data_IF_915254334169
#
_entry.id   IF_915254334169
#
_cell.length_a   1.000
_cell.length_b   1.000
_cell.length_c   1.000
_cell.angle_alpha   90.00
_cell.angle_beta   90.00
_cell.angle_gamma   90.00
#
_symmetry.space_group_name_H-M   'P 1'
#
loop_
_entity.id
_entity.type
_entity.pdbx_description
1 polymer ?
#
# COMPACT_ATOMS: atom_id res chain seq x y z
N UNK A 1 -12.46 6.36 30.30
CA UNK A 1 -12.72 5.74 29.29
C UNK A 1 -12.05 4.37 28.89
N UNK A 2 -12.30 3.04 29.11
CA UNK A 2 -12.00 1.95 28.71
C UNK A 2 -11.07 2.05 27.60
N UNK A 3 -9.61 1.89 27.40
CA UNK A 3 -8.46 2.01 26.23
C UNK A 3 -9.17 1.16 25.25
N UNK A 4 -9.19 1.82 23.77
CA UNK A 4 -9.72 1.01 22.53
C UNK A 4 -8.60 1.07 21.56
N UNK A 5 -8.28 -0.32 21.04
CA UNK A 5 -7.57 -0.05 19.39
C UNK A 5 -8.03 0.24 18.58
N UNK A 6 -8.03 1.31 18.00
CA UNK A 6 -9.04 1.34 16.52
C UNK A 6 -8.28 1.29 15.01
N UNK A 7 -8.35 0.83 14.26
CA UNK A 7 -7.59 0.20 13.16
C UNK A 7 -8.86 0.96 12.01
N UNK A 8 -7.75 1.42 10.89
CA UNK A 8 -8.38 2.52 9.88
C UNK A 8 -7.69 1.97 8.65
N UNK A 9 -8.15 1.59 7.79
CA UNK A 9 -7.78 1.24 6.31
C UNK A 9 -7.59 3.02 5.53
N UNK A 10 -6.91 2.47 4.94
CA UNK A 10 -6.29 4.00 4.22
C UNK A 10 -7.72 4.35 3.09
N UNK A 11 -7.32 3.25 1.77
CA UNK A 11 -7.99 3.99 0.47
C UNK A 11 -9.97 3.74 0.12
N UNK A 12 -10.06 4.81 -0.18
CA UNK A 12 -11.67 4.90 0.51
C UNK A 12 -11.92 5.19 1.93
N UNK A 13 -10.92 5.13 2.86
CA UNK A 13 -11.48 5.23 4.44
C UNK A 13 -10.82 6.74 5.17
N UNK A 14 -9.78 6.66 4.93
CA UNK A 14 -8.70 8.05 5.51
C UNK A 14 -8.48 9.56 4.42
N UNK A 15 -8.20 8.34 3.35
CA UNK A 15 -8.15 8.86 2.10
C UNK A 15 -9.72 8.69 1.34
N UNK A 16 -10.28 10.19 0.75
CA UNK A 16 -11.07 9.78 -0.32
C UNK A 16 -10.38 9.79 -1.14
N UNK A 17 -11.77 9.11 -2.54
CA UNK A 17 -11.19 8.97 -3.51
C UNK A 17 -10.63 10.17 -4.62
N UNK A 18 -9.10 10.02 -4.67
CA UNK A 18 -8.44 11.24 -5.83
C UNK A 18 -7.90 12.24 -4.75
N UNK A 19 -7.97 12.31 -3.14
CA UNK A 19 -7.49 12.67 -2.17
C UNK A 19 -5.55 12.20 -1.88
N UNK A 20 -5.04 13.16 -1.58
CA UNK A 20 -3.44 12.87 -1.23
C UNK A 20 -3.53 12.74 0.16
N UNK A 21 -4.22 13.82 0.72
CA UNK A 21 -4.27 13.99 2.60
C UNK A 21 -5.15 13.35 3.27
N UNK A 22 -5.05 13.22 4.33
CA UNK A 22 -5.93 13.25 5.02
C UNK A 22 -6.84 14.43 5.30
N UNK A 23 -8.08 14.44 5.27
CA UNK A 23 -9.42 15.40 5.81
C UNK A 23 -8.81 16.18 6.57
N UNK A 24 -9.24 17.93 7.08
CA UNK A 24 -8.74 18.01 8.71
C UNK A 24 -9.53 17.41 9.63
N UNK A 25 -11.02 17.48 9.26
CA UNK A 25 -11.65 16.92 10.16
C UNK A 25 -11.43 15.04 10.51
N UNK A 26 -10.95 14.36 9.89
CA UNK A 26 -10.12 12.96 10.09
C UNK A 26 -9.55 13.59 10.85
N UNK A 27 -8.42 14.21 10.68
CA UNK A 27 -7.23 14.48 11.54
C UNK A 27 -7.60 15.09 12.65
N UNK A 28 -8.17 16.41 12.81
CA UNK A 28 -8.76 16.17 14.30
C UNK A 28 -9.52 15.10 15.29
N UNK A 29 -10.49 14.54 14.64
CA UNK A 29 -11.47 13.25 15.17
C UNK A 29 -10.24 12.12 15.46
N UNK A 30 -8.74 11.76 14.80
CA UNK A 30 -7.73 11.08 14.99
C UNK A 30 -7.21 11.88 16.24
N UNK A 31 -6.90 13.08 16.41
CA UNK A 31 -5.96 13.69 17.98
C UNK A 31 -6.90 13.08 18.79
N UNK A 32 -8.37 13.43 18.86
CA UNK A 32 -9.10 13.43 19.91
C UNK A 32 -9.39 12.16 20.03
N UNK A 33 -9.23 11.03 19.36
CA UNK A 33 -9.25 9.76 19.39
C UNK A 33 -7.90 9.15 20.50
N UNK A 34 -7.28 10.01 20.28
CA UNK A 34 -5.29 9.70 20.85
C UNK A 34 -5.50 10.03 22.64
N UNK A 35 -5.76 11.97 22.47
CA UNK A 35 -6.17 12.18 23.36
C UNK A 35 -6.60 11.67 24.61
N UNK A 36 -8.19 10.90 24.26
CA UNK A 36 -9.00 10.20 24.88
C UNK A 36 -7.74 8.54 25.27
N UNK A 37 -6.81 8.77 25.23
CA UNK A 37 -5.82 7.51 25.29
C UNK A 37 -6.39 6.23 24.88
N UNK A 38 -6.88 6.25 23.27
CA UNK A 38 -7.16 5.22 22.33
C UNK A 38 -5.76 5.08 21.67
N UNK A 39 -5.95 4.43 21.01
CA UNK A 39 -4.42 3.49 20.36
C UNK A 39 -5.25 3.36 18.70
N UNK A 40 -4.21 3.62 17.95
CA UNK A 40 -4.45 4.18 16.65
C UNK A 40 -3.71 3.72 15.66
N UNK A 41 -4.40 2.52 14.93
CA UNK A 41 -3.66 1.76 13.64
C UNK A 41 -3.74 2.09 12.15
N UNK A 42 -2.92 2.24 11.17
CA UNK A 42 -3.40 1.80 10.04
C UNK A 42 -3.76 0.24 9.62
N UNK A 43 -4.43 0.17 8.46
CA UNK A 43 -4.82 -1.31 8.38
C UNK A 43 -5.68 -1.58 7.46
N UNK A 44 -4.01 -2.02 6.15
CA UNK A 44 -3.68 -1.63 4.76
C UNK A 44 -3.12 -2.66 4.08
N UNK A 45 -3.66 -2.93 2.14
CA UNK A 45 -3.23 -3.50 1.21
C UNK A 45 -1.39 -3.07 0.97
N UNK A 46 -1.29 -1.54 1.69
CA UNK A 46 0.31 -1.38 1.35
C UNK A 46 1.12 -1.62 1.98
N UNK A 47 2.18 -1.97 1.30
CA UNK A 47 3.91 -1.77 2.05
C UNK A 47 3.93 -0.72 2.73
N UNK A 48 5.30 -1.44 3.90
CA UNK A 48 5.70 -0.38 5.16
C UNK A 48 5.78 1.45 4.06
N UNK A 49 6.72 1.20 2.69
CA UNK A 49 7.11 2.49 2.53
C UNK A 49 6.08 3.31 2.24
N UNK A 50 4.87 3.08 1.41
CA UNK A 50 3.65 3.32 1.30
C UNK A 50 2.59 3.83 2.39
N UNK A 51 2.88 3.29 3.34
CA UNK A 51 2.30 3.65 4.64
C UNK A 51 3.18 4.82 5.50
N UNK A 52 4.04 5.01 5.50
CA UNK A 52 4.99 5.56 6.11
C UNK A 52 4.46 7.13 6.34
N UNK A 53 4.35 7.62 5.33
CA UNK A 53 4.00 9.07 5.33
C UNK A 53 2.79 9.40 6.46
N UNK A 54 2.12 8.31 6.53
CA UNK A 54 0.68 8.04 7.21
C UNK A 54 0.98 8.43 8.76
N UNK A 55 1.73 7.71 9.11
CA UNK A 55 2.17 7.51 10.78
C UNK A 55 2.01 8.62 11.51
N UNK A 56 2.81 9.84 10.18
CA UNK A 56 3.14 11.25 10.89
C UNK A 56 1.70 11.47 11.46
N UNK A 57 0.34 11.28 11.31
CA UNK A 57 -0.91 11.62 11.58
C UNK A 57 -0.75 10.96 12.99
N UNK A 58 -0.37 10.68 13.74
CA UNK A 58 -0.17 10.01 15.02
C UNK A 58 -0.73 8.61 15.21
N UNK A 59 -0.26 7.52 14.30
CA UNK A 59 -0.72 6.25 14.60
C UNK A 59 0.35 5.87 15.17
N UNK A 60 -0.32 4.67 16.58
CA UNK A 60 0.77 4.08 16.94
C UNK A 60 1.67 2.83 16.63
N UNK A 61 0.75 2.63 15.06
CA UNK A 61 1.70 1.64 14.12
C UNK A 61 0.74 1.06 13.05
N UNK A 62 0.90 0.15 12.18
CA UNK A 62 0.12 -0.25 11.31
C UNK A 62 -0.26 -2.17 11.35
N UNK A 63 -0.67 -2.29 10.32
CA UNK A 63 -0.92 -3.83 9.62
C UNK A 63 -1.04 -3.35 8.07
N UNK A 64 0.44 -3.61 7.65
CA UNK A 64 0.71 -3.77 6.45
C UNK A 64 0.41 -4.64 5.45
N UNK A 65 0.81 -4.74 3.90
CA UNK A 65 0.67 -5.81 2.85
C UNK A 65 -0.57 -6.58 3.47
N UNK A 66 -1.57 -6.51 4.13
CA UNK A 66 -2.44 -7.41 4.14
C UNK A 66 -2.74 -8.11 5.25
N UNK A 67 -1.20 -7.81 6.42
CA UNK A 67 -1.30 -8.47 7.26
C UNK A 67 -0.06 -9.39 7.08
N UNK A 68 0.88 -9.06 6.52
CA UNK A 68 2.19 -9.76 6.17
C UNK A 68 3.17 -9.29 7.49
N UNK A 69 3.24 -7.68 7.18
CA UNK A 69 3.78 -7.00 7.92
C UNK A 69 3.27 -6.20 8.99
N UNK A 70 3.64 -6.06 10.31
CA UNK A 70 2.80 -5.75 11.30
C UNK A 70 3.80 -4.92 12.24
N UNK A 71 3.60 -4.16 13.01
CA UNK A 71 4.11 -3.28 14.19
C UNK A 71 3.71 -2.22 14.76
N UNK A 72 3.90 -1.81 16.03
CA UNK A 72 3.48 -1.39 17.07
C UNK A 72 4.67 -0.48 17.66
N UNK A 73 4.52 0.85 17.48
CA UNK A 73 6.04 1.63 17.70
C UNK A 73 6.81 1.17 17.04
N UNK A 74 7.94 1.06 17.99
CA UNK A 74 9.55 0.28 17.26
C UNK A 74 9.37 -1.00 17.32
N UNK A 75 7.93 -1.76 17.92
CA UNK A 75 8.43 -2.77 17.73
C UNK A 75 7.75 -3.67 17.20
N UNK A 76 8.43 -4.56 16.41
CA UNK A 76 7.67 -5.59 14.88
C UNK A 76 6.59 -6.65 15.56
N UNK A 77 5.80 -7.26 15.23
CA UNK A 77 4.98 -7.90 15.74
C UNK A 77 4.85 -9.28 14.83
N UNK A 78 4.62 -9.00 13.64
CA UNK A 78 4.44 -9.88 12.62
C UNK A 78 5.25 -9.39 11.44
N UNK A 79 5.84 -10.92 11.21
CA UNK A 79 7.34 -10.04 9.71
C UNK A 79 7.12 -11.46 9.21
N UNK A 80 5.72 -11.96 8.22
CA UNK A 80 5.65 -12.85 7.32
C UNK A 80 5.68 -12.65 5.75
N UNK A 81 7.22 -12.70 5.46
CA UNK A 81 6.91 -12.78 4.17
C UNK A 81 6.18 -14.04 3.26
N UNK A 82 5.69 -14.34 1.84
CA UNK A 82 5.69 -15.30 1.31
C UNK A 82 7.15 -16.05 1.56
N UNK A 83 6.96 -17.21 1.35
CA UNK A 83 7.77 -18.47 0.72
C UNK A 83 8.83 -18.19 -0.50
N UNK A 84 9.66 -18.77 -0.50
CA UNK A 84 10.39 -17.90 -1.40
C UNK A 84 10.22 -19.07 -3.04
N UNK A 85 9.84 -20.36 -2.74
CA UNK A 85 9.25 -21.43 -3.47
C UNK A 85 8.05 -20.91 -4.09
N UNK A 86 7.35 -20.41 -3.44
CA UNK A 86 6.08 -20.08 -3.61
C UNK A 86 5.78 -18.81 -4.64
N UNK A 87 6.88 -17.80 -3.98
CA UNK A 87 6.48 -16.24 -4.36
C UNK A 87 6.95 -16.99 -6.04
N UNK A 88 8.58 -17.80 -6.34
CA UNK A 88 8.81 -17.63 -7.76
C UNK A 88 8.03 -18.89 -8.27
N UNK A 89 7.45 -19.50 -7.61
CA UNK A 89 6.08 -20.37 -8.38
C UNK A 89 4.62 -19.41 -9.05
N UNK A 90 4.27 -18.66 -8.48
CA UNK A 90 3.40 -17.84 -8.30
C UNK A 90 3.86 -16.91 -9.87
N UNK A 91 5.13 -16.19 -9.57
CA UNK A 91 5.89 -15.55 -10.66
C UNK A 91 6.36 -15.76 -12.04
N UNK A 92 6.58 -17.18 -11.82
CA UNK A 92 6.27 -18.39 -13.09
C UNK A 92 5.34 -18.46 -13.89
N UNK A 93 4.73 -18.75 -13.02
CA UNK A 93 2.86 -18.89 -13.75
C UNK A 93 2.43 -17.68 -14.34
N UNK A 94 3.04 -16.55 -13.62
CA UNK A 94 2.07 -15.27 -14.53
C UNK A 94 2.77 -14.85 -15.70
N UNK A 95 3.98 -14.77 -15.63
CA UNK A 95 4.70 -15.38 -16.87
C UNK A 95 4.67 -15.86 -18.15
N UNK A 96 4.02 -17.44 -17.34
CA UNK A 96 3.73 -18.19 -18.40
C UNK A 96 2.65 -17.65 -19.14
N UNK A 97 1.53 -17.34 -18.80
CA UNK A 97 0.57 -17.05 -19.14
C UNK A 97 -0.12 -15.50 -19.61
N UNK A 98 1.04 -14.57 -19.79
CA UNK A 98 1.09 -13.21 -19.88
C UNK A 98 0.72 -12.25 -19.02
N UNK A 99 0.59 -12.49 -17.90
CA UNK A 99 -0.02 -11.47 -16.55
C UNK A 99 0.98 -11.02 -16.52
N UNK A 100 0.45 -9.34 -16.08
CA UNK A 100 1.42 -8.53 -15.60
C UNK A 100 1.44 -8.38 -14.16
N UNK A 101 2.33 -8.53 -13.38
CA UNK A 101 2.07 -8.51 -12.16
C UNK A 101 3.31 -7.31 -11.80
N UNK A 102 2.93 -6.62 -10.13
CA UNK A 102 3.59 -6.12 -9.28
C UNK A 102 4.34 -7.16 -8.30
N UNK A 103 5.51 -6.59 -7.54
CA UNK A 103 6.28 -7.96 -6.48
C UNK A 103 6.34 -6.76 -5.28
N UNK A 104 5.79 -7.24 -4.15
CA UNK A 104 5.49 -5.95 -3.44
C UNK A 104 6.54 -6.47 -2.11
N UNK A 105 7.94 -6.18 -1.99
CA UNK A 105 8.45 -6.28 -0.81
C UNK A 105 8.09 -4.78 0.01
N UNK A 106 8.85 -5.20 1.34
CA UNK A 106 8.73 -4.43 2.45
C UNK A 106 8.76 -2.83 2.20
N UNK A 107 9.55 -2.83 1.77
CA UNK A 107 10.41 -0.76 1.63
C UNK A 107 10.09 -0.81 0.06
N UNK A 108 9.49 -1.32 -0.99
CA UNK A 108 10.12 -1.32 -2.59
C UNK A 108 8.63 -2.50 -3.07
N UNK A 109 8.55 -1.69 -4.19
CA UNK A 109 7.20 -2.24 -5.14
C UNK A 109 7.91 -2.33 -6.38
N UNK A 110 8.25 -3.42 -7.38
CA UNK A 110 8.53 -3.86 -8.28
C UNK A 110 7.90 -4.34 -9.43
N UNK A 111 7.89 -3.82 -10.68
CA UNK A 111 6.84 -4.21 -12.08
C UNK A 111 7.51 -4.31 -12.77
N UNK A 112 7.23 -5.17 -13.95
CA UNK A 112 7.56 -5.12 -15.44
C UNK A 112 6.88 -3.60 -16.06
N UNK A 113 8.22 -3.27 -16.78
CA UNK A 113 8.27 -1.92 -17.66
C UNK A 113 6.52 -1.45 -18.44
N UNK A 114 6.13 -2.67 -19.04
CA UNK A 114 4.77 -2.27 -19.37
C UNK A 114 3.31 -2.34 -17.91
N UNK A 115 3.98 -2.76 -16.85
CA UNK A 115 3.14 -2.92 -15.68
C UNK A 115 2.98 -0.85 -15.26
N UNK A 116 4.46 -0.50 -15.17
CA UNK A 116 4.84 1.04 -14.67
C UNK A 116 4.03 1.89 -15.76
N UNK A 117 4.22 1.43 -17.20
CA UNK A 117 3.90 2.25 -18.28
C UNK A 117 1.88 2.36 -18.34
N UNK A 118 1.17 0.90 -18.21
CA UNK A 118 0.04 0.62 -17.94
C UNK A 118 -0.56 1.36 -16.75
N UNK A 119 0.40 1.67 -15.33
CA UNK A 119 -0.31 2.69 -14.59
C UNK A 119 -0.43 4.19 -14.93
N UNK A 120 0.55 4.19 -16.00
CA UNK A 120 1.44 5.79 -15.76
C UNK A 120 0.01 6.17 -17.01
N UNK A 121 -0.74 5.13 -18.14
CA UNK A 121 -1.45 5.51 -19.37
C UNK A 121 -2.92 5.53 -18.81
N UNK A 122 -3.23 4.05 -17.72
CA UNK A 122 -4.24 4.29 -17.33
C UNK A 122 -4.90 5.39 -16.73
N UNK A 123 -3.98 5.52 -15.79
CA UNK A 123 -4.10 7.01 -14.69
C UNK A 123 -4.36 8.43 -15.41
N UNK A 124 -3.87 8.48 -16.41
CA UNK A 124 -3.81 9.76 -17.58
C UNK A 124 -5.07 10.19 -18.03
N UNK A 125 -5.50 8.46 -18.76
CA UNK A 125 -7.38 9.01 -18.92
C UNK A 125 -8.56 8.87 -17.80
N UNK A 126 -8.01 8.41 -16.95
CA UNK A 126 -8.73 8.00 -16.13
C UNK A 126 -9.70 9.08 -15.36
N UNK A 127 -10.93 9.62 -15.76
CA UNK A 127 -11.78 10.29 -15.00
C UNK A 127 -11.55 11.27 -14.53
N UNK A 128 -12.98 11.67 -13.24
CA UNK A 128 -12.38 12.98 -12.94
C UNK A 128 -11.62 12.97 -11.79
N UNK A 129 -11.12 14.00 -11.26
CA UNK A 129 -9.77 13.96 -10.48
C UNK A 129 -10.11 13.60 -9.63
N UNK A 130 -11.34 13.56 -8.76
CA UNK A 130 -11.40 12.53 -7.65
C UNK A 130 -11.32 11.06 -7.93
N UNK A 131 -11.31 10.59 -8.49
CA UNK A 131 -10.90 9.16 -8.72
C UNK A 131 -9.95 8.52 -8.04
N UNK A 132 -9.87 6.86 -7.63
CA UNK A 132 -8.50 6.35 -7.11
C UNK A 132 -7.79 6.45 -8.14
N UNK A 133 -7.67 6.09 -9.53
CA UNK A 133 -6.72 6.35 -10.10
C UNK A 133 -5.95 7.90 -11.19
N UNK A 134 -6.83 8.85 -10.19
CA UNK A 134 -6.00 10.53 -10.28
C UNK A 134 -5.47 10.46 -9.04
N UNK A 135 -5.65 9.83 -8.02
CA UNK A 135 -5.28 9.60 -6.57
C UNK A 135 -3.41 9.11 -6.76
N UNK A 136 -3.38 8.03 -7.69
CA UNK A 136 -2.82 6.95 -7.94
C UNK A 136 -1.54 7.57 -8.40
N UNK A 137 -2.36 8.51 -9.72
CA UNK A 137 -1.51 9.37 -10.83
C UNK A 137 -0.74 10.50 -10.11
N UNK A 138 -0.88 11.17 -9.19
CA UNK A 138 -0.48 11.91 -7.86
C UNK A 138 0.93 11.76 -7.62
N UNK A 139 0.31 10.22 -6.96
CA UNK A 139 1.27 9.20 -6.26
C UNK A 139 2.73 9.31 -6.70
N UNK A 140 1.81 9.24 -8.15
CA UNK A 140 3.57 8.88 -9.09
C UNK A 140 4.02 9.30 -9.49
N UNK A 141 3.41 10.75 -9.24
CA UNK A 141 4.21 12.14 -9.52
C UNK A 141 5.33 12.65 -8.49
N UNK A 142 4.28 12.32 -7.58
CA UNK A 142 5.38 12.65 -6.12
C UNK A 142 6.18 11.90 -5.50
N UNK A 143 6.49 10.84 -6.73
CA UNK A 143 7.86 10.11 -6.11
C UNK A 143 7.01 8.81 -5.65
N UNK A 144 6.04 8.18 -5.52
CA UNK A 144 6.05 6.66 -4.96
C UNK A 144 5.93 6.05 -6.47
N UNK A 145 7.53 5.58 -6.30
CA UNK A 145 8.32 4.60 -7.32
C UNK A 145 8.06 3.80 -7.57
N UNK A 146 7.27 2.91 -8.19
CA UNK A 146 7.63 1.01 -8.87
C UNK A 146 8.78 1.50 -9.34
N UNK A 147 9.52 0.59 -9.04
CA UNK A 147 10.85 -0.01 -9.76
C UNK A 147 10.87 -1.26 -10.74
N UNK A 148 11.46 -0.50 -11.56
CA UNK A 148 11.61 -2.19 -13.00
C UNK A 148 12.14 -3.32 -12.47
N UNK A 149 11.18 -4.29 -12.80
CA UNK A 149 11.00 -5.72 -12.33
C UNK A 149 12.84 -6.39 -12.68
N UNK A 150 13.62 -5.46 -12.96
CA UNK A 150 15.09 -6.09 -13.50
C UNK A 150 16.00 -5.49 -12.11
N UNK A 151 15.18 -4.51 -11.22
CA UNK A 151 15.98 -4.14 -10.02
C UNK A 151 15.67 -5.41 -8.93
N UNK A 152 15.02 -5.92 -9.13
CA UNK A 152 14.28 -7.17 -7.86
C UNK A 152 15.39 -8.43 -7.86
N UNK A 153 15.78 -8.36 -6.59
CA UNK A 153 17.65 -8.87 -6.27
C UNK A 153 17.10 -10.34 -5.39
N UNK A 154 15.79 -10.34 -4.91
CA UNK A 154 15.36 -11.10 -4.09
C UNK A 154 15.20 -11.21 -3.04
N UNK A 155 14.36 -9.86 -2.66
CA UNK A 155 14.34 -9.54 -1.16
C UNK A 155 12.75 -10.13 -0.60
N UNK A 156 12.83 -10.19 0.50
CA UNK A 156 11.37 -11.04 0.93
C UNK A 156 9.61 -10.37 0.74
N UNK A 157 8.94 -10.96 -0.15
CA UNK A 157 8.39 -10.56 -0.97
C UNK A 157 6.90 -10.49 0.08
N UNK A 158 5.75 -9.92 0.05
CA UNK A 158 4.44 -9.66 0.75
C UNK A 158 3.56 -9.78 0.52
N UNK A 159 3.36 -9.24 -1.36
CA UNK A 159 2.57 -9.70 -2.04
C UNK A 159 3.01 -9.58 -3.49
N UNK A 160 2.05 -10.14 -3.96
CA UNK A 160 2.17 -10.14 -5.57
C UNK A 160 0.84 -9.77 -6.41
N UNK A 161 0.89 -8.46 -6.88
CA UNK A 161 -0.17 -8.03 -7.20
C UNK A 161 -0.28 -7.89 -8.63
N UNK A 162 -1.43 -8.22 -9.47
CA UNK A 162 -1.65 -8.68 -11.39
C UNK A 162 -2.91 -7.94 -11.09
N UNK A 163 -2.95 -7.30 -12.35
CA UNK A 163 -3.95 -6.61 -13.51
C UNK A 163 -4.19 -7.98 -14.29
N UNK A 164 -5.48 -8.71 -14.43
CA UNK A 164 -5.90 -8.61 -15.87
C UNK A 164 -7.33 -8.17 -16.41
N UNK A 165 -7.47 -8.17 -17.64
CA UNK A 165 -8.53 -7.84 -18.19
C UNK A 165 -9.60 -8.38 -18.32
N UNK A 166 -10.54 -8.03 -18.25
CA UNK A 166 -11.97 -8.45 -18.36
C UNK A 166 -12.14 -8.65 -19.74
N UNK A 167 -12.02 -10.31 -20.29
CA UNK A 167 -12.39 -10.66 -21.49
C UNK A 167 -14.06 -10.57 -21.96
#
# INVERSE_FOLDING_TARGET
MKQKLIFLDIDGTLLPPGEMLIPQSTVEALHKAHANGHKLFLCTGRNLRMTQPLLDYGFDGAVCSAGGYVFCGDKVLVDLPMEPQLAQGVRSAMERHGVECTLEARDATYGSLKMIERWSFTHRDAGPLNSEAARWRKAMEDGMTMSPLAEYKGEPLYMIVYIAERS
#
